data_IF_939010379812
#
_entry.id   IF_939010379812
#
_cell.length_a   1.000
_cell.length_b   1.000
_cell.length_c   1.000
_cell.angle_alpha   90.00
_cell.angle_beta   90.00
_cell.angle_gamma   90.00
#
_symmetry.space_group_name_H-M   'P 1'
#
loop_
_entity.id
_entity.type
_entity.pdbx_description
1 polymer ?
#
# COMPACT_ATOMS: atom_id res chain seq x y z
N UNK A 1 0.73 8.44 -21.58
CA UNK A 1 0.23 10.20 -21.86
C UNK A 1 0.69 10.61 -20.36
N UNK A 2 1.19 11.75 -20.59
CA UNK A 2 1.55 12.65 -19.79
C UNK A 2 0.88 13.71 -19.93
N UNK A 3 -0.01 14.12 -18.68
CA UNK A 3 -0.55 15.47 -18.72
C UNK A 3 -0.17 15.97 -17.84
N UNK A 4 0.70 16.80 -17.93
CA UNK A 4 0.81 18.05 -16.62
C UNK A 4 0.52 19.24 -17.14
N UNK A 5 -0.10 19.91 -16.23
CA UNK A 5 -0.83 20.98 -16.24
C UNK A 5 0.20 22.21 -15.57
N UNK A 6 0.28 22.79 -16.48
CA UNK A 6 1.87 24.05 -15.84
C UNK A 6 1.35 24.80 -16.39
N UNK A 7 1.04 26.07 -15.39
CA UNK A 7 0.75 27.37 -15.24
C UNK A 7 -0.48 27.84 -16.01
N UNK A 8 -1.56 27.66 -16.37
CA UNK A 8 -2.69 28.01 -16.51
C UNK A 8 -4.11 27.63 -15.98
N UNK A 9 -4.86 28.47 -15.34
CA UNK A 9 -5.76 27.97 -15.04
C UNK A 9 -7.06 27.28 -15.29
N UNK A 10 -7.02 26.49 -15.86
CA UNK A 10 -7.91 25.29 -16.54
C UNK A 10 -7.94 24.35 -15.37
N UNK A 11 -9.64 24.51 -14.94
CA UNK A 11 -10.24 24.03 -14.06
C UNK A 11 -10.55 22.40 -14.25
N UNK A 12 -9.63 21.69 -14.51
CA UNK A 12 -9.79 20.22 -15.28
C UNK A 12 -10.55 19.38 -13.58
N UNK A 13 -12.05 18.93 -14.14
CA UNK A 13 -12.81 18.70 -12.97
C UNK A 13 -13.17 17.22 -13.65
N UNK A 14 -13.19 17.05 -14.47
CA UNK A 14 -13.49 15.33 -15.21
C UNK A 14 -12.27 15.19 -15.90
N UNK A 15 -12.36 13.69 -16.37
CA UNK A 15 -11.39 13.12 -17.34
C UNK A 15 -12.02 12.06 -17.32
N UNK A 16 -12.47 12.07 -18.65
CA UNK A 16 -12.72 10.33 -19.60
C UNK A 16 -12.07 10.33 -20.43
N UNK A 17 -11.10 9.47 -20.78
CA UNK A 17 -10.43 9.17 -21.80
C UNK A 17 -10.59 8.22 -22.47
N UNK A 18 -12.03 8.38 -23.31
CA UNK A 18 -12.36 7.57 -24.21
C UNK A 18 -10.83 6.58 -25.46
N UNK A 19 -10.89 5.59 -25.56
CA UNK A 19 -9.67 5.17 -26.19
C UNK A 19 -9.83 4.41 -26.74
N UNK A 20 -8.55 4.02 -27.91
CA UNK A 20 -7.96 2.81 -28.43
C UNK A 20 -8.03 1.65 -27.75
N UNK A 21 -8.38 2.04 -26.28
CA UNK A 21 -7.89 0.68 -25.63
C UNK A 21 -6.39 0.42 -25.64
N UNK A 22 -5.22 1.28 -26.08
CA UNK A 22 -3.82 1.00 -25.79
C UNK A 22 -3.43 1.62 -24.79
N UNK A 23 -4.04 2.60 -24.08
CA UNK A 23 -3.28 3.09 -22.94
C UNK A 23 -2.59 2.27 -21.82
N UNK A 24 -1.27 2.29 -21.60
CA UNK A 24 -0.53 1.41 -20.69
C UNK A 24 -0.39 2.06 -19.47
N UNK A 25 -0.12 3.88 -19.30
CA UNK A 25 0.50 4.18 -18.53
C UNK A 25 -0.35 5.80 -18.26
N UNK A 26 -0.65 6.38 -17.09
CA UNK A 26 -1.15 7.00 -16.88
C UNK A 26 -0.91 7.94 -15.58
N UNK A 27 -0.56 8.82 -16.37
CA UNK A 27 -0.36 9.97 -14.51
C UNK A 27 -0.78 11.28 -14.64
N UNK A 28 -1.68 11.90 -13.48
CA UNK A 28 -2.08 12.68 -13.48
C UNK A 28 -2.07 13.57 -12.41
N UNK A 29 -2.31 14.65 -12.63
CA UNK A 29 -1.87 15.87 -11.48
C UNK A 29 -2.72 16.99 -11.91
N UNK A 30 -3.16 16.84 -11.51
CA UNK A 30 -4.45 17.68 -12.07
C UNK A 30 -5.56 18.14 -10.36
N UNK A 31 -5.18 18.83 -9.48
CA UNK A 31 -5.57 19.71 -8.33
C UNK A 31 -6.80 19.53 -8.50
N UNK A 32 -7.51 20.20 -9.37
CA UNK A 32 -9.42 20.38 -9.59
C UNK A 32 -9.81 19.09 -9.70
N UNK A 33 -9.44 17.73 -10.47
CA UNK A 33 -10.06 16.48 -10.53
C UNK A 33 -10.66 16.08 -9.56
N UNK A 34 -11.85 15.81 -10.20
CA UNK A 34 -12.87 15.28 -8.84
C UNK A 34 -13.71 13.67 -9.89
N UNK A 35 -13.37 13.42 -10.78
CA UNK A 35 -14.08 12.81 -11.22
C UNK A 35 -12.65 12.40 -12.45
N UNK A 36 -12.50 10.78 -12.21
CA UNK A 36 -11.45 9.91 -13.19
C UNK A 36 -12.58 8.78 -13.72
N UNK A 37 -12.42 8.64 -15.04
CA UNK A 37 -13.53 7.29 -16.00
C UNK A 37 -12.14 6.59 -16.33
N UNK A 38 -11.83 5.67 -16.30
CA UNK A 38 -11.16 4.76 -16.42
C UNK A 38 -11.62 3.17 -17.28
N UNK A 39 -13.17 2.78 -17.22
CA UNK A 39 -13.20 2.01 -17.15
C UNK A 39 -13.10 1.28 -19.21
N UNK A 40 -13.12 2.17 -19.71
CA UNK A 40 -11.93 1.36 -21.54
C UNK A 40 -11.00 1.58 -21.52
N UNK A 41 -9.96 1.77 -20.27
CA UNK A 41 -8.47 1.46 -20.68
C UNK A 41 -8.16 0.39 -19.74
N UNK A 42 -8.53 -0.94 -20.53
CA UNK A 42 -8.66 -2.01 -20.30
C UNK A 42 -7.18 -2.41 -20.54
N UNK A 43 -6.08 -1.76 -21.02
CA UNK A 43 -4.79 -2.11 -21.10
C UNK A 43 -3.59 -1.25 -20.05
N UNK A 44 -4.27 -0.62 -18.78
CA UNK A 44 -4.17 0.11 -18.10
C UNK A 44 -3.20 -0.55 -17.21
N UNK A 45 -1.51 -0.56 -17.18
CA UNK A 45 -0.48 -1.20 -16.07
C UNK A 45 -0.19 -0.13 -15.38
N UNK A 46 0.19 0.69 -15.33
CA UNK A 46 0.69 2.20 -15.01
C UNK A 46 -0.33 3.30 -14.17
N UNK A 47 -0.87 3.49 -13.11
CA UNK A 47 -1.61 4.45 -12.78
C UNK A 47 -0.86 5.22 -11.60
N UNK A 48 -0.85 6.18 -12.08
CA UNK A 48 -0.27 7.38 -10.72
C UNK A 48 -1.24 8.82 -10.97
N UNK A 49 -1.87 9.28 -9.41
CA UNK A 49 -2.67 10.11 -8.77
C UNK A 49 -1.79 10.50 -8.18
N UNK A 50 -1.52 11.95 -8.48
CA UNK A 50 -0.29 13.15 -8.13
C UNK A 50 -1.01 14.10 -6.85
N UNK A 51 -0.36 14.94 -6.76
CA UNK A 51 -0.87 15.64 -5.28
C UNK A 51 -1.97 16.64 -5.31
N UNK A 52 -2.54 16.50 -4.48
CA UNK A 52 -3.90 17.65 -4.53
C UNK A 52 -5.31 16.63 -5.25
N UNK A 53 -5.27 15.49 -6.05
CA UNK A 53 -6.41 15.24 -6.60
C UNK A 53 -7.42 15.17 -5.67
N UNK A 54 -8.65 15.53 -6.12
CA UNK A 54 -10.10 15.47 -5.49
C UNK A 54 -10.75 14.49 -6.07
N UNK A 55 -10.22 13.39 -6.71
CA UNK A 55 -11.25 12.36 -6.88
C UNK A 55 -11.52 11.93 -5.57
N UNK A 56 -12.35 11.40 -5.37
CA UNK A 56 -13.20 10.34 -3.70
C UNK A 56 -13.23 9.16 -4.07
N UNK A 57 -13.60 8.37 -5.01
CA UNK A 57 -13.81 7.14 -5.26
C UNK A 57 -12.75 7.05 -7.14
N UNK A 58 -12.60 5.68 -6.98
CA UNK A 58 -11.65 5.19 -8.30
C UNK A 58 -12.48 3.66 -8.59
N UNK A 59 -12.85 3.38 -9.90
CA UNK A 59 -13.32 2.05 -10.26
C UNK A 59 -12.08 1.27 -11.05
N UNK A 60 -11.43 0.29 -10.43
CA UNK A 60 -10.54 -0.03 -11.05
C UNK A 60 -10.78 -1.56 -11.82
N UNK A 61 -12.10 -1.67 -11.47
CA UNK A 61 -12.69 -2.93 -12.04
C UNK A 61 -12.57 -3.65 -13.12
N UNK A 62 -12.54 -2.76 -14.49
CA UNK A 62 -12.24 -3.08 -15.45
C UNK A 62 -10.47 -2.74 -16.08
N UNK A 63 -9.73 -2.52 -15.30
CA UNK A 63 -8.05 -2.87 -15.58
C UNK A 63 -7.33 -3.49 -14.93
N UNK A 64 -8.15 -4.88 -14.99
CA UNK A 64 -6.93 -5.96 -14.98
C UNK A 64 -5.94 -6.03 -15.22
N UNK A 65 -5.10 -5.34 -15.57
CA UNK A 65 -3.80 -5.48 -16.22
C UNK A 65 -3.24 -4.62 -15.43
N UNK A 66 -3.57 -3.99 -14.50
CA UNK A 66 -3.02 -2.63 -13.33
C UNK A 66 -1.64 -3.92 -13.10
N UNK A 67 -0.49 -3.42 -12.85
CA UNK A 67 1.06 -3.80 -12.34
C UNK A 67 1.10 -2.73 -11.24
N UNK A 68 0.79 -1.64 -11.75
CA UNK A 68 1.20 -0.30 -10.38
C UNK A 68 0.66 0.51 -9.73
N UNK A 69 0.08 0.95 -8.73
CA UNK A 69 -0.63 2.05 -8.10
C UNK A 69 0.45 2.53 -7.25
N UNK A 70 0.33 4.13 -8.33
CA UNK A 70 0.58 5.13 -6.88
C UNK A 70 -0.68 5.76 -6.59
N UNK A 71 -0.59 6.76 -5.35
CA UNK A 71 -1.61 7.91 -5.13
C UNK A 71 -0.78 8.87 -4.22
N UNK A 72 -0.51 9.84 -4.36
CA UNK A 72 -0.13 10.79 -3.04
C UNK A 72 -0.90 12.14 -2.90
N UNK A 73 -1.24 12.21 -1.19
CA UNK A 73 -1.98 13.23 -0.93
C UNK A 73 -3.07 13.63 -2.01
N UNK A 74 -4.15 12.33 -2.15
CA UNK A 74 -5.17 12.45 -2.92
C UNK A 74 -6.78 12.60 -1.56
N UNK A 75 -7.89 12.74 -2.61
CA UNK A 75 -8.93 12.84 -1.68
C UNK A 75 -9.69 11.36 -1.48
N UNK A 76 -9.26 10.19 -1.88
CA UNK A 76 -9.64 9.17 -2.14
C UNK A 76 -10.01 8.23 -0.45
N UNK A 77 -10.80 7.70 -0.43
CA UNK A 77 -11.42 7.29 0.41
C UNK A 77 -10.74 5.89 1.05
N UNK A 78 -11.22 5.22 -0.33
CA UNK A 78 -11.02 3.53 -0.26
C UNK A 78 -10.30 3.54 -1.77
N UNK A 79 -9.77 2.11 -1.71
CA UNK A 79 -9.30 1.11 -2.61
C UNK A 79 -9.44 -0.01 -2.64
N UNK A 80 -10.30 -0.46 -3.81
CA UNK A 80 -10.13 -2.09 -4.37
C UNK A 80 -9.87 -2.30 -5.30
N UNK A 81 -8.65 -3.82 -5.14
CA UNK A 81 -7.93 -4.35 -6.49
C UNK A 81 -8.78 -5.35 -6.52
N UNK A 82 -9.68 -5.68 -5.89
CA UNK A 82 -9.84 -7.24 -5.88
C UNK A 82 -9.94 -8.02 -7.19
N UNK A 83 -10.05 -7.11 -8.43
CA UNK A 83 -10.14 -7.48 -9.87
C UNK A 83 -8.71 -7.62 -10.40
N UNK A 84 -7.72 -6.49 -9.97
CA UNK A 84 -6.34 -5.49 -10.35
C UNK A 84 -5.12 -6.94 -10.05
N UNK A 85 -5.47 -9.24 -10.63
CA UNK A 85 -4.67 -9.74 -10.17
C UNK A 85 -3.28 -9.44 -10.36
N UNK A 86 -2.75 -9.03 -11.63
CA UNK A 86 -1.41 -8.71 -11.86
C UNK A 86 -1.01 -7.84 -11.12
N UNK A 87 -1.48 -6.94 -9.93
CA UNK A 87 -1.06 -6.12 -9.09
C UNK A 87 0.24 -6.59 -7.99
N UNK A 88 1.56 -5.69 -8.74
CA UNK A 88 2.76 -6.16 -8.12
C UNK A 88 2.84 -4.95 -7.03
N UNK A 89 2.59 -3.59 -7.26
CA UNK A 89 2.97 -2.51 -6.24
C UNK A 89 2.14 -1.44 -6.28
N UNK A 90 1.54 -1.57 -4.94
CA UNK A 90 0.53 -0.31 -4.40
C UNK A 90 1.55 0.43 -3.60
N UNK A 91 1.35 1.61 -3.58
CA UNK A 91 1.92 3.26 -2.60
C UNK A 91 0.54 3.92 -2.95
N UNK A 92 0.04 4.18 -1.72
CA UNK A 92 -0.61 5.17 -1.56
C UNK A 92 -0.73 5.90 0.17
N UNK A 93 0.74 6.41 0.44
CA UNK A 93 0.96 6.84 1.08
C UNK A 93 0.39 8.12 1.50
N UNK A 94 0.72 8.62 2.81
CA UNK A 94 0.19 10.41 3.22
C UNK A 94 -1.11 10.26 2.52
N UNK A 95 -2.37 9.49 2.52
CA UNK A 95 -3.37 9.62 2.47
C UNK A 95 -4.54 9.72 3.32
N UNK A 96 -4.45 10.81 3.93
CA UNK A 96 -5.35 10.79 5.40
C UNK A 96 -7.23 10.80 5.38
N UNK A 97 -7.28 10.47 4.22
CA UNK A 97 -8.75 10.31 4.12
C UNK A 97 -9.20 8.75 3.48
N UNK A 98 -7.96 7.46 3.20
CA UNK A 98 -8.25 6.31 3.21
C UNK A 98 -8.53 5.64 4.33
N UNK A 99 -9.50 4.96 4.48
CA UNK A 99 -10.17 4.28 5.41
C UNK A 99 -9.99 2.75 5.19
N UNK A 100 -10.06 2.18 4.42
CA UNK A 100 -10.20 0.90 3.20
C UNK A 100 -9.12 0.39 2.19
N UNK A 101 -8.24 -0.56 2.33
CA UNK A 101 -7.85 -1.28 0.94
C UNK A 101 -8.24 -2.61 0.92
N UNK A 102 -8.60 -2.95 -0.54
CA UNK A 102 -9.10 -4.27 -0.10
C UNK A 102 -7.75 -4.77 -1.47
N UNK A 103 -6.74 -5.93 -0.95
CA UNK A 103 -5.93 -6.30 -1.57
C UNK A 103 -6.46 -8.04 -2.12
N UNK A 104 -7.51 -8.83 -1.73
CA UNK A 104 -7.57 -9.70 -2.05
C UNK A 104 -7.39 -10.40 -3.45
N UNK A 105 -6.81 -11.20 -3.14
CA UNK A 105 -6.36 -11.95 -4.73
C UNK A 105 -5.02 -11.83 -5.66
N UNK A 106 -4.85 -10.64 -5.34
CA UNK A 106 -3.32 -9.61 -6.06
C UNK A 106 -1.97 -10.78 -5.50
N UNK A 107 -2.28 -12.02 -5.71
CA UNK A 107 -1.35 -13.02 -5.23
C UNK A 107 0.13 -12.44 -5.63
N UNK A 108 0.32 -11.60 -6.90
CA UNK A 108 1.60 -10.95 -7.70
C UNK A 108 2.06 -9.78 -6.79
N UNK A 109 1.23 -9.19 -5.68
CA UNK A 109 1.87 -7.86 -4.88
C UNK A 109 3.03 -8.32 -3.94
N UNK A 110 4.13 -7.58 -4.57
CA UNK A 110 5.72 -7.27 -4.03
C UNK A 110 5.64 -6.44 -2.58
N UNK A 111 4.87 -5.15 -3.02
CA UNK A 111 5.18 -4.23 -2.38
C UNK A 111 3.82 -3.01 -1.75
N UNK A 112 3.07 -3.34 -0.48
CA UNK A 112 2.27 -2.78 -0.55
C UNK A 112 2.61 -1.45 0.96
N UNK A 113 2.58 -0.15 0.60
CA UNK A 113 2.68 1.02 0.89
C UNK A 113 1.36 1.81 1.11
N UNK A 114 0.85 2.01 2.94
CA UNK A 114 -0.22 3.11 3.36
C UNK A 114 -0.30 3.71 4.46
N UNK A 115 1.04 4.16 4.97
CA UNK A 115 1.25 4.74 5.51
C UNK A 115 0.78 6.04 5.73
N UNK A 116 0.51 6.91 6.97
CA UNK A 116 -0.18 7.84 6.99
C UNK A 116 -1.42 7.70 6.91
N UNK A 117 -2.61 6.37 6.71
CA UNK A 117 -3.67 6.58 6.51
C UNK A 117 -4.79 6.14 7.67
N UNK A 118 -6.17 6.25 7.09
CA UNK A 118 -6.80 5.50 8.46
C UNK A 118 -7.49 4.55 8.31
N UNK A 119 -6.32 3.79 7.75
CA UNK A 119 -6.72 2.12 7.56
C UNK A 119 -6.73 1.56 9.01
N UNK A 120 -7.69 1.04 8.98
CA UNK A 120 -7.90 0.73 10.48
C UNK A 120 -7.88 -1.36 10.75
N UNK A 121 -7.91 -1.79 9.52
CA UNK A 121 -7.92 -3.09 9.02
C UNK A 121 -7.03 -3.63 8.10
N UNK A 122 -6.24 -4.65 7.80
CA UNK A 122 -5.86 -4.86 6.44
C UNK A 122 -5.62 -6.94 6.16
N UNK A 123 -6.33 -7.15 5.29
CA UNK A 123 -6.12 -8.68 5.02
C UNK A 123 -5.11 -8.32 3.72
N UNK A 124 -3.80 -9.35 4.28
CA UNK A 124 -2.99 -9.73 3.16
C UNK A 124 -2.75 -11.28 3.32
N UNK A 125 -3.89 -11.84 3.26
CA UNK A 125 -3.84 -12.91 3.72
C UNK A 125 -3.45 -13.98 2.55
N UNK A 126 -4.13 -13.55 0.89
CA UNK A 126 -3.83 -14.04 -0.23
C UNK A 126 -2.32 -12.92 -0.65
N UNK A 127 -1.71 -12.16 -0.61
CA UNK A 127 -0.54 -11.46 -0.99
C UNK A 127 0.59 -12.34 -0.70
N UNK A 128 0.80 -13.30 -1.51
CA UNK A 128 1.76 -14.59 -0.96
C UNK A 128 3.56 -14.10 -1.09
N UNK A 129 3.32 -13.54 -2.32
CA UNK A 129 4.87 -13.03 -2.62
C UNK A 129 4.89 -11.24 -2.11
N UNK A 130 4.01 -10.99 -0.91
CA UNK A 130 4.25 -9.93 -0.46
C UNK A 130 5.76 -10.15 0.22
N UNK A 131 6.98 -8.66 -0.36
CA UNK A 131 8.07 -8.95 0.14
C UNK A 131 8.19 -7.41 1.15
N UNK A 132 7.97 -6.26 0.90
CA UNK A 132 7.93 -4.99 1.57
C UNK A 132 5.85 -4.62 2.24
N UNK A 133 6.45 -4.15 3.48
CA UNK A 133 4.77 -3.79 4.02
C UNK A 133 4.99 -2.66 4.67
N UNK A 134 4.57 -1.43 4.29
CA UNK A 134 4.46 0.10 5.27
C UNK A 134 3.62 0.02 5.48
N UNK A 135 3.00 0.17 6.68
CA UNK A 135 1.82 0.69 7.37
C UNK A 135 2.02 1.81 8.74
N UNK A 136 2.72 2.41 8.74
CA UNK A 136 3.10 3.13 10.12
C UNK A 136 2.23 4.13 10.00
N UNK A 137 2.58 5.15 11.29
CA UNK A 137 1.22 5.78 11.60
C UNK A 137 -0.46 5.71 10.97
N UNK A 138 -0.65 4.26 10.80
CA UNK A 138 -2.30 4.19 11.04
C UNK A 138 -2.85 3.84 12.48
N UNK A 139 -4.01 3.22 12.42
CA UNK A 139 -4.86 3.15 13.44
C UNK A 139 -4.69 1.48 13.41
N UNK A 140 -3.88 0.73 13.00
CA UNK A 140 -3.88 -0.73 12.66
C UNK A 140 -4.06 -1.25 14.39
N UNK A 141 -5.10 -2.00 14.62
CA UNK A 141 -4.66 -2.66 16.50
C UNK A 141 -4.26 -4.33 16.10
N UNK A 142 -4.29 -4.61 15.01
CA UNK A 142 -3.89 -6.00 14.57
C UNK A 142 -3.15 -6.20 12.90
N UNK A 143 -2.07 -7.51 12.92
CA UNK A 143 -1.28 -7.46 11.76
C UNK A 143 -1.18 -9.24 11.39
N UNK A 144 -1.81 -9.87 10.92
CA UNK A 144 -1.27 -10.85 10.42
C UNK A 144 -0.97 -11.59 9.18
N UNK A 145 0.58 -11.46 9.48
CA UNK A 145 1.41 -11.76 8.16
C UNK A 145 2.07 -13.08 8.07
N UNK A 146 1.33 -14.12 8.99
CA UNK A 146 1.62 -15.67 8.69
C UNK A 146 1.52 -16.13 7.42
N UNK A 147 0.56 -15.91 6.11
CA UNK A 147 0.59 -16.03 5.00
C UNK A 147 1.70 -15.64 3.92
N UNK A 148 2.37 -14.40 4.85
CA UNK A 148 3.44 -13.26 3.56
C UNK A 148 4.86 -14.47 4.07
N UNK A 149 5.08 -15.23 3.60
CA UNK A 149 6.38 -15.89 3.79
C UNK A 149 7.48 -15.24 3.02
N UNK A 150 7.58 -14.63 2.47
CA UNK A 150 8.41 -14.09 0.71
C UNK A 150 8.95 -12.59 1.88
N UNK A 151 7.99 -12.04 2.94
CA UNK A 151 8.32 -10.80 3.48
C UNK A 151 10.00 -10.52 3.84
N UNK A 152 10.26 -9.60 3.48
CA UNK A 152 11.64 -9.17 3.49
C UNK A 152 11.74 -7.81 4.93
N UNK A 153 11.21 -6.71 4.28
CA UNK A 153 11.07 -5.84 4.99
C UNK A 153 9.33 -5.50 6.14
N UNK A 154 9.29 -4.87 7.33
CA UNK A 154 7.98 -4.45 8.16
C UNK A 154 8.14 -3.66 8.20
N UNK A 155 7.40 -2.33 8.43
CA UNK A 155 7.15 -1.09 8.89
C UNK A 155 5.59 -1.08 9.42
N UNK A 156 5.71 -1.13 10.67
CA UNK A 156 4.51 -0.71 11.35
C UNK A 156 4.51 0.04 12.73
N UNK A 157 5.53 0.97 13.10
CA UNK A 157 5.66 2.07 13.92
C UNK A 157 4.34 3.26 13.75
N UNK A 158 4.24 3.55 15.08
CA UNK A 158 2.94 4.26 15.48
C UNK A 158 1.75 3.75 14.50
N UNK A 159 1.52 2.63 15.63
CA UNK A 159 0.18 1.68 15.19
C UNK A 159 -0.40 1.25 17.03
N UNK A 160 -1.74 0.73 17.26
CA UNK A 160 -2.33 0.19 17.91
C UNK A 160 -1.55 -1.64 18.17
N UNK A 161 -0.77 -2.09 17.30
CA UNK A 161 -0.49 -3.59 17.65
C UNK A 161 0.19 -4.02 18.58
N UNK A 162 -0.46 -4.89 19.59
CA UNK A 162 -0.11 -5.81 20.38
C UNK A 162 1.02 -6.59 20.31
N UNK A 163 0.45 -7.71 19.44
CA UNK A 163 1.06 -8.67 19.05
C UNK A 163 1.48 -9.24 17.55
N UNK A 164 2.80 -9.51 17.34
CA UNK A 164 2.85 -9.54 15.87
C UNK A 164 3.53 -11.27 16.02
N UNK A 165 3.42 -11.45 15.09
CA UNK A 165 4.16 -13.39 14.94
C UNK A 165 4.67 -13.22 13.64
N UNK A 166 5.94 -13.88 13.63
CA UNK A 166 6.35 -13.77 12.99
C UNK A 166 7.30 -15.14 12.09
N UNK A 167 6.60 -16.29 13.09
CA UNK A 167 7.42 -17.90 12.74
C UNK A 167 7.11 -18.01 11.72
N UNK A 168 6.42 -17.54 10.86
CA UNK A 168 6.92 -17.74 9.54
C UNK A 168 7.52 -16.95 8.04
N UNK A 169 7.92 -15.61 8.44
CA UNK A 169 8.53 -14.68 8.30
C UNK A 169 10.12 -14.99 8.23
N UNK A 170 10.08 -16.45 7.99
CA UNK A 170 12.00 -16.53 7.35
C UNK A 170 12.95 -15.58 6.99
N UNK A 171 12.25 -15.04 5.71
CA UNK A 171 12.89 -14.14 5.02
C UNK A 171 13.40 -12.53 5.46
N UNK A 172 12.51 -12.17 6.76
CA UNK A 172 12.20 -11.19 7.10
C UNK A 172 13.86 -10.76 7.77
N UNK A 173 14.56 -9.73 6.77
CA UNK A 173 15.61 -9.03 7.29
C UNK A 173 15.59 -7.40 8.27
N UNK A 174 14.05 -6.71 7.91
CA UNK A 174 14.73 -5.87 8.67
C UNK A 174 12.85 -5.71 9.22
N UNK A 175 12.55 -5.03 10.74
CA UNK A 175 11.64 -4.64 11.32
C UNK A 175 11.55 -3.41 12.09
N UNK A 176 10.58 -2.01 11.45
CA UNK A 176 10.57 -0.90 12.34
C UNK A 176 9.07 -1.22 13.09
N UNK A 177 9.19 -1.33 14.26
CA UNK A 177 7.70 -1.33 15.01
C UNK A 177 8.00 0.04 16.45
N UNK A 178 8.41 0.56 16.78
CA UNK A 178 8.53 1.28 17.89
C UNK A 178 7.33 2.00 17.84
N UNK A 179 6.96 2.73 18.94
CA UNK A 179 5.39 3.54 18.98
C UNK A 179 4.18 2.33 18.99
N UNK A 180 4.43 0.78 19.37
CA UNK A 180 3.42 0.06 19.04
C UNK A 180 2.91 -0.42 20.60
N UNK A 181 2.12 -1.05 20.89
CA UNK A 181 1.72 -1.89 21.96
C UNK A 181 2.51 -3.10 22.02
N UNK A 182 3.30 -3.53 21.00
CA UNK A 182 4.02 -4.81 21.35
C UNK A 182 5.08 -5.06 22.50
N UNK A 183 4.72 -6.10 23.24
CA UNK A 183 5.58 -6.18 24.18
C UNK A 183 6.74 -7.31 24.49
N UNK A 184 6.70 -8.54 23.41
CA UNK A 184 7.16 -9.09 23.35
C UNK A 184 7.34 -9.77 21.87
N UNK A 185 8.81 -9.84 21.19
CA UNK A 185 8.80 -10.17 19.87
C UNK A 185 9.94 -11.52 19.74
N UNK A 186 9.40 -12.49 19.14
CA UNK A 186 10.03 -13.77 19.02
C UNK A 186 11.07 -13.55 17.55
N UNK A 187 12.00 -13.63 17.31
CA UNK A 187 12.57 -13.20 15.79
C UNK A 187 13.91 -14.48 15.79
N UNK A 188 13.52 -15.43 16.17
CA UNK A 188 14.04 -17.00 16.08
C UNK A 188 13.84 -17.63 14.51
N UNK A 189 13.36 -17.16 14.30
CA UNK A 189 13.13 -17.69 13.06
C UNK A 189 13.17 -16.68 11.90
N UNK A 190 13.22 -15.71 11.81
CA UNK A 190 13.80 -14.47 11.04
C UNK A 190 14.90 -14.37 10.66
N UNK A 191 15.08 -13.67 10.11
CA UNK A 191 16.83 -13.28 9.24
C UNK A 191 17.40 -11.83 9.76
N UNK A 192 16.83 -11.55 11.23
CA UNK A 192 17.40 -10.46 12.05
C UNK A 192 18.03 -10.76 12.89
N UNK A 193 19.47 -10.68 12.68
CA UNK A 193 20.17 -11.23 13.49
C UNK A 193 21.24 -10.06 14.22
N UNK A 194 21.24 -8.75 14.24
CA UNK A 194 21.41 -8.12 14.61
C UNK A 194 20.67 -6.71 15.03
N UNK A 195 21.08 -6.28 16.11
CA UNK A 195 19.83 -5.09 16.41
C UNK A 195 19.64 -3.74 14.99
N UNK A 196 20.43 -3.40 14.04
CA UNK A 196 20.44 -2.84 13.47
C UNK A 196 19.55 -2.67 12.63
N UNK A 197 18.92 -4.05 12.58
CA UNK A 197 18.10 -4.77 11.24
C UNK A 197 16.55 -4.31 12.51
N UNK A 198 16.66 -4.12 13.70
CA UNK A 198 15.16 -3.74 14.38
C UNK A 198 15.22 -2.33 14.98
N UNK A 199 14.24 -1.66 14.76
CA UNK A 199 13.81 -0.52 15.42
C UNK A 199 12.60 -0.82 16.58
N UNK A 200 13.06 -0.85 17.61
CA UNK A 200 11.52 -1.27 18.59
C UNK A 200 11.92 -0.28 20.05
N UNK A 201 10.62 -0.69 20.82
CA UNK A 201 11.02 0.34 21.79
C UNK A 201 11.70 -0.50 22.80
N UNK A 202 12.24 0.13 23.94
CA UNK A 202 13.49 -0.64 24.76
C UNK A 202 12.60 -1.11 25.35
N UNK A 203 11.19 -1.00 26.19
CA UNK A 203 11.09 -2.19 26.48
C UNK A 203 10.28 -3.49 26.20
N UNK A 204 10.83 -3.47 24.98
CA UNK A 204 10.23 -5.20 23.82
C UNK A 204 11.15 -5.53 24.66
N UNK A 205 10.62 -6.76 24.94
CA UNK A 205 11.19 -8.35 25.04
C UNK A 205 11.91 -8.81 23.86
N UNK A 206 13.19 -9.02 23.59
CA UNK A 206 13.62 -9.34 22.01
C UNK A 206 14.04 -11.42 22.40
N UNK A 207 13.60 -11.84 21.29
CA UNK A 207 13.87 -13.45 21.57
C UNK A 207 15.21 -13.31 19.91
N UNK A 208 16.37 -13.69 20.33
CA UNK A 208 16.56 -13.67 18.72
C UNK A 208 17.16 -15.91 18.71
N UNK A 209 17.58 -16.22 17.45
CA UNK A 209 18.07 -17.32 16.93
C UNK A 209 19.23 -17.18 18.13
N UNK A 210 19.47 -18.38 18.67
CA UNK A 210 21.12 -18.95 19.50
C UNK A 210 21.59 -19.56 18.55
#
# INVERSE_FOLDING_TARGET
AFLRTEKKQYKLTKLKLKGDGKLESLNVTAASLTHLDLTSNTQLKDLHLGRGTKVTSLDLSHNARLETMGCYQTALTALDFSHNKNLVKVDCHNNKNIASINVKGCKKLRSLRFDNTKVKKINVKTNTDLRNLRCENTPLTKLDVKKNTNLQSLRCDNTGISKLNLKNNKKLKKLVCPETNIRKLDLSKTKIKKPSALECDPDVTVIYAK
#
